data_IF_391073166900
#
_entry.id   IF_391073166900
#
_cell.length_a   1.000
_cell.length_b   1.000
_cell.length_c   1.000
_cell.angle_alpha   90.00
_cell.angle_beta   90.00
_cell.angle_gamma   90.00
#
_symmetry.space_group_name_H-M   'P 1'
#
loop_
_entity.id
_entity.type
_entity.pdbx_description
1 polymer ?
#
# COMPACT_ATOMS: atom_id res chain seq x y z
N UNK A 1 19.53 19.69 -0.23
CA UNK A 1 20.46 18.57 0.01
C UNK A 1 19.37 17.40 0.33
N UNK A 2 18.80 16.31 -0.08
CA UNK A 2 18.36 15.34 -0.47
C UNK A 2 17.97 14.56 1.24
N UNK A 3 17.50 14.43 1.92
CA UNK A 3 16.87 14.11 3.23
C UNK A 3 16.65 12.09 3.18
N UNK A 4 15.83 11.86 2.04
CA UNK A 4 15.30 10.74 1.71
C UNK A 4 15.71 10.51 0.54
N UNK A 5 15.53 9.17 0.28
CA UNK A 5 15.15 8.27 -0.99
C UNK A 5 13.93 8.04 -1.02
N UNK A 6 13.09 8.12 -2.84
CA UNK A 6 11.64 8.07 -2.61
C UNK A 6 11.52 6.37 -2.19
N UNK A 7 12.54 5.25 -2.80
CA UNK A 7 12.49 3.87 -2.77
C UNK A 7 12.59 4.00 -0.30
N UNK A 8 13.04 4.93 -0.15
CA UNK A 8 12.74 4.75 1.43
C UNK A 8 11.67 5.48 1.93
N UNK A 9 11.16 6.43 1.26
CA UNK A 9 9.33 7.17 1.74
C UNK A 9 8.37 5.57 1.21
N UNK A 10 9.28 5.39 -0.17
CA UNK A 10 7.79 4.10 -0.27
C UNK A 10 7.71 3.12 0.53
N UNK A 11 8.90 2.73 0.76
CA UNK A 11 9.13 1.31 2.05
C UNK A 11 8.83 1.14 3.19
N UNK A 12 9.26 2.51 4.07
CA UNK A 12 8.94 2.48 5.11
C UNK A 12 7.74 3.49 5.58
N UNK A 13 7.14 4.56 4.58
CA UNK A 13 5.55 5.27 5.41
C UNK A 13 4.64 4.68 4.32
N UNK A 14 4.31 3.82 2.90
CA UNK A 14 3.31 3.80 2.15
C UNK A 14 2.96 2.46 1.91
N UNK A 15 4.45 1.34 1.55
CA UNK A 15 4.07 0.43 1.56
C UNK A 15 3.35 -0.61 2.34
N UNK A 16 3.69 -0.23 3.89
CA UNK A 16 2.92 -0.90 4.98
C UNK A 16 1.21 -0.87 5.15
N UNK A 17 0.84 1.02 4.69
CA UNK A 17 -0.51 1.36 4.93
C UNK A 17 -1.42 0.45 3.29
N UNK A 18 -0.69 0.75 2.64
CA UNK A 18 -0.98 -0.21 1.40
C UNK A 18 -1.17 -2.17 1.63
N UNK A 19 -0.29 -2.70 2.19
CA UNK A 19 -0.26 -3.90 2.23
C UNK A 19 -1.52 -4.32 3.24
N UNK A 20 -1.93 -3.07 4.07
CA UNK A 20 -2.86 -3.12 5.20
C UNK A 20 -4.08 -3.26 4.81
N UNK A 21 -4.44 -1.99 3.59
CA UNK A 21 -5.52 -2.03 2.80
C UNK A 21 -5.68 -3.12 2.19
N UNK A 22 -5.12 -3.51 1.17
CA UNK A 22 -5.03 -4.89 0.43
C UNK A 22 -5.25 -5.56 1.24
N UNK A 23 -5.01 -6.44 2.77
CA UNK A 23 -5.19 -7.31 3.78
C UNK A 23 -6.72 -7.08 3.82
N UNK A 24 -7.28 -5.98 3.96
CA UNK A 24 -8.46 -5.53 4.43
C UNK A 24 -9.55 -5.97 2.86
N UNK A 25 -9.35 -5.50 1.94
CA UNK A 25 -10.11 -5.69 0.82
C UNK A 25 -10.20 -7.52 0.63
N UNK A 26 -8.90 -7.86 0.78
CA UNK A 26 -8.74 -9.44 0.77
C UNK A 26 -9.75 -10.37 1.58
N UNK A 27 -9.82 -10.09 2.44
CA UNK A 27 -10.76 -10.86 3.91
C UNK A 27 -11.72 -10.29 3.82
N UNK A 28 -11.63 -8.90 3.11
CA UNK A 28 -13.68 -8.68 3.48
C UNK A 28 -14.20 -8.58 2.41
N UNK A 29 -13.58 -8.83 1.92
CA UNK A 29 -14.32 -8.80 0.13
C UNK A 29 -14.13 -10.44 -0.62
N UNK A 30 -13.24 -10.63 -0.72
CA UNK A 30 -12.89 -12.52 -1.10
C UNK A 30 -12.55 -13.09 -0.34
N UNK A 31 -13.27 -13.14 1.10
CA UNK A 31 -13.03 -13.83 2.07
C UNK A 31 -12.11 -14.93 2.69
N UNK A 32 -10.59 -14.48 2.50
CA UNK A 32 -9.58 -14.81 2.57
C UNK A 32 -8.76 -14.94 3.94
N UNK A 33 -8.59 -16.36 4.49
CA UNK A 33 -8.05 -16.67 5.53
C UNK A 33 -7.10 -15.04 6.24
N UNK A 34 -6.74 -14.72 7.49
CA UNK A 34 -5.54 -14.08 7.74
C UNK A 34 -4.43 -14.29 7.58
N UNK A 35 -4.85 -16.06 7.43
CA UNK A 35 -3.18 -16.35 7.61
C UNK A 35 -2.59 -16.49 5.90
N UNK A 36 -3.64 -16.42 4.99
CA UNK A 36 -3.36 -16.72 3.49
C UNK A 36 -3.04 -15.27 3.22
N UNK A 37 -3.72 -14.23 3.41
CA UNK A 37 -3.21 -13.16 3.11
C UNK A 37 -1.94 -12.93 3.78
N UNK A 38 -1.10 -12.97 5.27
CA UNK A 38 -0.29 -12.81 5.78
C UNK A 38 1.03 -13.35 5.13
N UNK A 39 0.49 -14.59 4.17
CA UNK A 39 1.61 -15.19 3.59
C UNK A 39 1.60 -14.71 1.38
N UNK A 40 0.71 -14.14 1.44
CA UNK A 40 0.42 -13.34 0.14
C UNK A 40 0.95 -11.72 0.08
N UNK A 41 0.89 -11.14 1.58
CA UNK A 41 0.91 -9.75 1.41
C UNK A 41 2.93 -9.67 2.22
N UNK A 42 3.07 -10.73 2.76
CA UNK A 42 3.99 -10.51 3.86
C UNK A 42 3.82 -9.50 5.31
N UNK A 43 2.90 -9.55 5.69
CA UNK A 43 2.55 -9.11 6.18
C UNK A 43 2.21 -10.05 7.85
N UNK A 44 3.03 -9.58 8.84
CA UNK A 44 2.71 -10.31 10.40
C UNK A 44 0.86 -10.47 10.33
N UNK A 45 0.37 -11.69 10.54
CA UNK A 45 -1.12 -11.87 11.09
C UNK A 45 -1.20 -10.84 12.32
N UNK A 46 -0.52 -10.93 13.64
CA UNK A 46 -1.02 -10.01 14.08
C UNK A 46 -1.05 -8.58 14.01
N UNK A 47 -0.64 -7.97 12.45
CA UNK A 47 -0.70 -6.41 12.26
C UNK A 47 -2.03 -6.50 11.77
N UNK A 48 -2.33 -7.44 10.49
CA UNK A 48 -3.65 -7.66 9.85
C UNK A 48 -4.17 -7.58 11.41
N UNK A 49 -4.14 -8.54 11.98
CA UNK A 49 -5.80 -8.49 13.29
C UNK A 49 -5.68 -6.93 14.38
N UNK A 50 -4.83 -6.49 14.36
CA UNK A 50 -4.74 -5.10 14.89
C UNK A 50 -5.43 -3.81 14.21
N UNK A 51 -5.11 -3.93 12.90
CA UNK A 51 -5.85 -3.33 12.16
C UNK A 51 -7.02 -3.50 11.88
N UNK A 52 -7.65 -4.67 11.56
CA UNK A 52 -8.88 -5.16 11.70
C UNK A 52 -10.04 -4.91 12.92
N UNK A 53 -9.19 -4.86 14.03
CA UNK A 53 -9.64 -4.67 15.43
C UNK A 53 -9.90 -3.07 15.50
N UNK A 54 -9.23 -2.46 14.46
CA UNK A 54 -9.45 -0.88 14.78
C UNK A 54 -8.18 -0.31 15.84
N UNK A 55 -7.01 -1.28 16.51
CA UNK A 55 -6.45 -0.86 17.49
C UNK A 55 -5.23 -0.49 16.84
N UNK A 56 -5.19 -0.61 15.55
CA UNK A 56 -4.36 0.41 14.99
C UNK A 56 -5.00 1.03 13.33
N UNK A 57 -4.45 2.42 13.42
CA UNK A 57 -5.00 3.06 12.08
C UNK A 57 -3.42 3.72 11.53
N UNK A 58 -3.41 2.85 10.09
CA UNK A 58 -2.01 3.07 9.06
C UNK A 58 -2.26 4.63 9.13
N UNK A 59 -1.58 5.50 9.20
CA UNK A 59 -1.21 6.92 8.40
C UNK A 59 -1.64 7.17 7.26
N UNK A 60 -1.60 6.60 6.31
CA UNK A 60 -2.45 6.55 5.21
C UNK A 60 -3.60 6.18 5.03
N UNK A 61 -4.10 5.72 5.74
CA UNK A 61 -5.34 5.09 5.34
C UNK A 61 -6.47 6.21 4.89
N UNK A 62 -6.30 7.32 5.54
CA UNK A 62 -7.55 8.01 5.13
C UNK A 62 -7.61 8.50 4.13
N UNK A 63 -5.72 8.57 3.49
CA UNK A 63 -5.40 8.99 1.93
C UNK A 63 -6.35 8.54 0.94
N UNK A 64 -5.78 6.81 1.31
CA UNK A 64 -6.28 5.90 0.50
C UNK A 64 -8.11 5.99 0.18
N UNK A 65 -8.84 6.02 1.17
CA UNK A 65 -9.86 6.27 1.41
C UNK A 65 -10.61 7.22 1.08
N UNK A 66 -9.81 8.83 0.56
CA UNK A 66 -10.36 10.35 0.62
C UNK A 66 -9.53 10.10 -1.12
N UNK A 67 -8.97 9.48 -1.30
CA UNK A 67 -8.27 9.50 -3.04
C UNK A 67 -9.07 8.74 -3.59
N UNK A 68 -9.98 8.55 -4.70
CA UNK A 68 -11.02 7.79 -5.36
C UNK A 68 -10.18 6.80 -5.99
N UNK A 69 -9.32 7.60 -6.90
CA UNK A 69 -8.73 6.96 -8.25
C UNK A 69 -7.40 6.08 -7.58
N UNK A 70 -6.69 6.57 -6.37
CA UNK A 70 -6.13 5.99 -5.69
C UNK A 70 -6.43 4.37 -5.39
N UNK A 71 -7.57 4.68 -4.69
CA UNK A 71 -8.28 3.71 -3.90
C UNK A 71 -8.62 2.79 -5.23
N UNK A 72 -9.39 3.15 -6.25
CA UNK A 72 -9.68 2.48 -6.94
C UNK A 72 -8.20 1.70 -8.10
N UNK A 73 -7.46 2.08 -7.92
CA UNK A 73 -5.99 1.19 -8.32
C UNK A 73 -5.82 -0.11 -7.45
N UNK A 74 -5.92 0.71 -6.25
CA UNK A 74 -5.98 -0.12 -5.28
C UNK A 74 -6.75 -1.65 -5.17
N UNK A 75 -7.88 -1.39 -5.27
CA UNK A 75 -9.02 -2.32 -5.48
C UNK A 75 -9.10 -3.11 -6.65
N UNK A 76 -8.20 -2.76 -7.61
CA UNK A 76 -8.30 -3.65 -8.79
C UNK A 76 -6.81 -4.47 -8.67
N UNK A 77 -5.78 -3.98 -7.76
CA UNK A 77 -4.70 -4.99 -7.39
C UNK A 77 -5.66 -6.07 -6.31
N UNK A 78 -6.04 -5.42 -5.63
CA UNK A 78 -6.90 -6.85 -4.69
C UNK A 78 -7.52 -7.44 -5.69
N UNK A 79 -8.27 -7.27 -6.61
CA UNK A 79 -9.16 -7.77 -7.16
C UNK A 79 -8.36 -8.79 -8.01
N UNK A 80 -6.98 -8.43 -9.09
CA UNK A 80 -6.28 -9.37 -9.46
C UNK A 80 -5.80 -10.46 -8.46
N UNK A 81 -5.12 -10.62 -6.82
CA UNK A 81 -4.58 -11.02 -6.49
C UNK A 81 -5.74 -12.44 -6.08
N UNK A 82 -7.00 -11.66 -5.72
CA UNK A 82 -7.78 -12.55 -5.69
C UNK A 82 -7.99 -13.82 -6.91
N UNK A 83 -8.42 -13.04 -8.16
CA UNK A 83 -8.99 -13.78 -9.25
C UNK A 83 -7.71 -14.67 -10.12
N UNK A 84 -6.26 -14.47 -10.07
CA UNK A 84 -5.39 -15.02 -10.66
C UNK A 84 -4.63 -16.58 -9.92
N UNK A 85 -4.94 -16.61 -9.10
CA UNK A 85 -4.67 -17.53 -8.37
C UNK A 85 -2.87 -16.05 -7.96
N UNK A 86 -2.45 -17.13 -6.51
CA UNK A 86 -0.92 -16.13 -6.38
C UNK A 86 0.01 -16.96 -7.19
N UNK A 87 0.46 -17.09 -8.48
CA UNK A 87 1.38 -18.00 -9.76
C UNK A 87 2.31 -16.60 -9.17
N UNK A 88 2.84 -16.72 -7.82
CA UNK A 88 4.55 -16.39 -7.37
C UNK A 88 5.67 -15.30 -8.43
N UNK A 89 5.07 -14.03 -9.41
CA UNK A 89 5.97 -13.84 -9.90
C UNK A 89 5.60 -12.30 -10.03
N UNK A 90 4.38 -11.86 -9.37
CA UNK A 90 4.55 -10.41 -9.42
C UNK A 90 4.97 -9.55 -7.74
N UNK A 91 5.85 -9.06 -8.08
CA UNK A 91 6.26 -7.82 -7.11
C UNK A 91 5.29 -7.16 -7.10
N UNK A 92 4.12 -6.87 -6.16
CA UNK A 92 2.94 -6.16 -4.94
C UNK A 92 3.68 -4.64 -5.38
N UNK A 93 4.73 -4.79 -4.45
CA UNK A 93 5.72 -3.78 -4.37
C UNK A 93 5.73 -2.48 -5.32
N UNK A 94 6.56 -3.51 -6.37
CA UNK A 94 6.75 -3.14 -7.64
C UNK A 94 5.62 -2.48 -8.29
N UNK A 95 4.49 -3.21 -8.56
CA UNK A 95 3.12 -2.94 -9.41
C UNK A 95 2.99 -1.29 -8.71
N UNK A 96 2.76 -1.43 -7.36
CA UNK A 96 2.58 -0.03 -6.95
C UNK A 96 3.56 1.07 -6.78
N UNK A 97 4.85 0.83 -6.81
CA UNK A 97 5.97 1.79 -7.23
C UNK A 97 5.38 2.46 -8.43
N UNK A 98 5.02 1.98 -9.58
CA UNK A 98 5.36 1.73 -10.60
C UNK A 98 3.77 2.65 -10.88
N UNK A 99 2.82 2.66 -10.55
CA UNK A 99 1.25 3.11 -10.65
C UNK A 99 2.23 4.79 -9.77
N UNK A 100 2.51 4.45 -8.86
CA UNK A 100 2.72 5.79 -8.05
C UNK A 100 3.47 6.81 -8.75
N UNK A 101 4.53 6.25 -9.30
CA UNK A 101 5.82 7.06 -10.45
C UNK A 101 4.62 7.93 -11.71
N UNK A 102 3.92 7.24 -12.31
CA UNK A 102 3.21 7.51 -12.88
C UNK A 102 2.06 7.98 -13.45
N UNK A 103 1.16 8.49 -11.76
CA UNK A 103 0.26 9.05 -11.88
C UNK A 103 0.48 10.55 -10.99
N UNK A 104 1.54 10.76 -10.65
CA UNK A 104 1.42 11.87 -9.61
C UNK A 104 1.22 11.83 -8.32
N UNK A 105 0.79 10.59 -7.66
CA UNK A 105 0.23 10.55 -6.26
C UNK A 105 1.54 10.90 -5.53
N UNK A 106 2.58 10.74 -5.87
CA UNK A 106 3.89 11.19 -5.01
C UNK A 106 3.66 12.10 -4.29
N UNK A 107 3.64 13.70 -4.65
CA UNK A 107 3.34 14.90 -4.43
C UNK A 107 2.64 14.60 -3.17
N UNK A 108 1.17 13.81 -3.71
CA UNK A 108 0.24 14.51 -2.63
C UNK A 108 0.47 13.65 -1.18
N UNK A 109 1.14 12.19 -1.79
CA UNK A 109 1.46 11.42 -0.39
C UNK A 109 2.45 12.21 0.50
N UNK A 110 3.76 12.99 0.03
CA UNK A 110 4.07 13.40 0.22
C UNK A 110 3.84 14.79 1.26
N UNK A 111 3.25 15.50 0.56
CA UNK A 111 2.04 16.52 1.19
C UNK A 111 1.77 15.74 2.60
N UNK A 112 0.97 14.96 2.60
CA UNK A 112 0.44 14.20 3.36
C UNK A 112 1.14 13.86 4.78
N UNK A 113 2.05 13.26 3.98
CA UNK A 113 3.25 12.63 5.35
C UNK A 113 3.87 14.27 6.18
N UNK A 114 4.07 14.92 5.60
CA UNK A 114 4.33 16.33 6.20
C UNK A 114 6.17 16.09 5.53
N UNK A 115 6.27 16.15 4.31
CA UNK A 115 8.06 15.62 3.53
C UNK A 115 7.66 16.29 2.68
N UNK A 116 9.10 17.62 2.14
CA UNK A 116 8.88 18.16 1.36
C UNK A 116 9.76 17.62 -0.02
N UNK A 117 8.27 17.44 -1.06
CA UNK A 117 9.44 17.47 -1.88
C UNK A 117 10.73 17.59 -2.65
N UNK A 118 11.20 18.77 -2.58
CA UNK A 118 12.86 19.09 -2.15
C UNK A 118 13.67 18.18 -1.42
N UNK A 119 13.15 17.59 -0.71
CA UNK A 119 13.82 17.16 0.56
C UNK A 119 13.92 15.24 -0.03
N UNK A 120 13.34 14.94 -0.68
CA UNK A 120 13.39 13.45 -1.79
C UNK A 120 14.11 13.22 -2.69
N UNK A 121 14.74 12.52 -2.81
CA UNK A 121 15.44 12.24 -3.94
C UNK A 121 14.52 11.81 -4.80
N UNK A 122 13.84 11.81 -6.25
CA UNK A 122 13.07 11.14 -6.92
C UNK A 122 13.39 10.79 -8.07
N UNK A 123 13.82 9.22 -8.78
CA UNK A 123 14.86 9.02 -9.57
C UNK A 123 13.83 9.48 -10.70
N UNK A 124 14.34 9.79 -11.67
CA UNK A 124 13.84 10.02 -13.27
C UNK A 124 13.37 8.86 -13.78
#
# INVERSE_FOLDING_TARGET
>A
MYKYSLCEVFTKKLLPSIKLYLAYRLIRDFNYSQLRVSNILGVKQPLINYFLSGRRKPRLIDFIQSNSEFRRILDNIAYDIASTGFEQNNCIACRICIVLRKTGFIEDILRKIGIDSREVYIPR
#
